data_IF_692340134747
#
_entry.id   IF_692340134747
#
_cell.length_a   1.000
_cell.length_b   1.000
_cell.length_c   1.000
_cell.angle_alpha   90.00
_cell.angle_beta   90.00
_cell.angle_gamma   90.00
#
_symmetry.space_group_name_H-M   'P 1'
#
loop_
_entity.id
_entity.type
_entity.pdbx_description
1 polymer ?
#
# COMPACT_ATOMS: atom_id res chain seq x y z
N UNK A 1 -3.19 -2.06 -23.92
CA UNK A 1 -3.23 -1.51 -22.68
C UNK A 1 -1.96 -1.98 -21.94
N UNK A 2 -0.88 -1.00 -21.99
CA UNK A 2 0.09 -1.17 -21.34
C UNK A 2 0.32 -1.25 -19.86
N UNK A 3 0.43 -2.23 -19.03
CA UNK A 3 0.91 -2.19 -17.63
C UNK A 3 2.14 -2.26 -17.62
N UNK A 4 2.40 -1.33 -16.93
CA UNK A 4 4.05 -0.57 -16.47
C UNK A 4 4.26 -1.87 -15.67
N UNK A 5 5.23 -3.09 -15.87
CA UNK A 5 5.13 -3.86 -15.12
C UNK A 5 6.21 -3.39 -13.76
N UNK A 6 5.90 -2.98 -13.00
CA UNK A 6 6.99 -2.61 -11.73
C UNK A 6 7.63 -3.75 -11.40
N UNK A 7 9.55 -4.11 -11.58
CA UNK A 7 9.89 -4.92 -11.50
C UNK A 7 9.48 -5.79 -9.77
N UNK A 8 9.46 -6.68 -9.85
CA UNK A 8 9.44 -7.65 -8.75
C UNK A 8 7.85 -8.18 -8.41
N UNK A 9 7.03 -8.37 -9.63
CA UNK A 9 5.58 -9.28 -9.96
C UNK A 9 4.41 -7.86 -9.28
N UNK A 10 4.65 -6.69 -9.05
CA UNK A 10 3.90 -5.56 -9.04
C UNK A 10 3.43 -5.72 -10.42
N UNK A 11 2.04 -5.34 -9.94
CA UNK A 11 1.50 -4.33 -11.12
C UNK A 11 0.80 -3.47 -10.82
N UNK A 12 1.28 -2.31 -11.45
CA UNK A 12 0.95 -1.26 -11.33
C UNK A 12 -0.75 -0.57 -11.71
N UNK A 13 -1.24 0.22 -11.36
CA UNK A 13 -2.04 0.70 -12.01
C UNK A 13 -1.73 1.84 -12.81
N UNK A 14 -2.58 2.37 -13.83
CA UNK A 14 -2.40 3.32 -14.89
C UNK A 14 -2.42 4.31 -14.86
N UNK A 15 -2.72 4.84 -13.35
CA UNK A 15 -2.79 6.10 -12.97
C UNK A 15 -1.60 6.46 -11.78
N UNK A 16 -0.54 7.11 -11.76
CA UNK A 16 -0.03 7.26 -10.25
C UNK A 16 0.45 8.98 -9.90
N UNK A 17 -0.04 9.43 -11.15
CA UNK A 17 0.19 11.16 -11.03
C UNK A 17 -1.20 11.90 -10.64
N UNK A 18 -1.90 11.43 -10.65
CA UNK A 18 -3.59 11.88 -10.47
C UNK A 18 -4.09 11.51 -9.23
N UNK A 19 -4.92 12.42 -8.47
CA UNK A 19 -5.00 12.01 -7.64
C UNK A 19 -4.84 11.54 -6.42
N UNK A 20 -5.40 11.01 -5.10
CA UNK A 20 -4.41 10.74 -3.78
C UNK A 20 -4.71 9.14 -3.74
N UNK A 21 -5.06 8.37 -4.46
CA UNK A 21 -5.68 6.73 -4.83
C UNK A 21 -4.42 5.84 -5.09
N UNK A 22 -3.74 5.55 -5.10
CA UNK A 22 -2.40 4.58 -5.13
C UNK A 22 -3.25 3.30 -5.31
N UNK A 23 -3.29 2.46 -5.91
CA UNK A 23 -3.84 0.57 -5.79
C UNK A 23 -2.61 -0.01 -6.96
N UNK A 24 -1.84 -0.84 -6.39
CA UNK A 24 -1.14 -1.84 -6.95
C UNK A 24 -1.02 -3.27 -6.41
N UNK A 25 -0.85 -4.27 -7.00
CA UNK A 25 -1.65 -5.75 -6.96
C UNK A 25 0.18 -6.10 -7.19
N UNK A 26 0.58 -6.74 -5.96
CA UNK A 26 1.68 -8.11 -6.21
C UNK A 26 0.77 -9.43 -6.44
N UNK A 27 1.83 -10.30 -7.16
CA UNK A 27 1.35 -11.44 -7.58
C UNK A 27 2.76 -12.45 -6.86
N UNK A 28 2.14 -13.62 -6.60
CA UNK A 28 3.72 -14.41 -6.13
C UNK A 28 3.17 -16.00 -5.37
N UNK A 29 3.95 -16.69 -5.06
CA UNK A 29 3.94 -17.59 -3.93
C UNK A 29 3.79 -16.77 -2.73
N UNK A 30 3.16 -17.87 -1.41
CA UNK A 30 3.11 -17.32 -0.14
C UNK A 30 4.55 -17.41 0.29
N UNK A 31 5.34 -18.29 -0.23
CA UNK A 31 6.44 -17.98 0.98
C UNK A 31 7.06 -16.69 0.04
N UNK A 32 7.39 -16.13 -1.21
CA UNK A 32 7.80 -15.45 -1.86
C UNK A 32 7.00 -14.08 -1.11
N UNK A 33 5.86 -13.96 -0.55
CA UNK A 33 5.21 -12.90 -0.45
C UNK A 33 5.69 -12.49 1.54
N UNK A 34 6.03 -13.99 1.75
CA UNK A 34 6.74 -14.04 3.39
C UNK A 34 7.83 -13.44 3.40
N UNK A 35 8.61 -13.50 2.17
CA UNK A 35 10.43 -13.08 2.35
C UNK A 35 10.35 -11.49 2.46
N UNK A 36 9.19 -10.92 2.46
CA UNK A 36 9.20 -9.45 2.27
C UNK A 36 8.55 -8.88 3.42
N UNK A 37 9.67 -8.23 3.94
CA UNK A 37 9.80 -7.63 5.39
C UNK A 37 8.37 -6.45 5.67
N UNK A 38 8.13 -5.39 4.46
CA UNK A 38 7.61 -4.16 4.75
C UNK A 38 7.03 -3.83 3.95
N UNK A 39 5.78 -3.37 3.97
CA UNK A 39 5.07 -2.31 3.37
C UNK A 39 5.58 -0.83 3.46
N UNK A 40 6.18 -0.13 2.56
CA UNK A 40 6.34 1.59 3.01
C UNK A 40 5.35 2.30 2.61
N UNK A 41 5.37 3.17 3.59
CA UNK A 41 4.26 4.17 2.74
C UNK A 41 4.74 5.45 3.09
N UNK A 42 5.72 6.19 2.18
CA UNK A 42 6.51 7.83 1.86
C UNK A 42 5.08 8.95 1.11
N UNK A 43 5.70 10.12 1.92
CA UNK A 43 4.99 11.47 1.11
C UNK A 43 5.74 11.62 0.01
N UNK A 44 5.85 11.77 -1.09
CA UNK A 44 6.47 12.72 -2.13
C UNK A 44 6.11 13.51 -1.72
N UNK A 45 6.60 14.91 -2.42
CA UNK A 45 6.31 16.33 -2.68
C UNK A 45 5.45 16.63 -4.23
N UNK A 46 4.46 17.47 -4.30
CA UNK A 46 3.71 17.41 -5.44
C UNK A 46 3.08 18.93 -5.06
N UNK A 47 1.85 18.88 -6.65
CA UNK A 47 1.35 20.38 -6.30
C UNK A 47 0.38 21.04 -5.45
N UNK A 48 -0.04 20.30 -4.68
CA UNK A 48 -0.57 20.75 -3.40
C UNK A 48 0.12 21.13 -2.35
N UNK A 49 1.32 20.54 -2.02
CA UNK A 49 1.87 21.22 -1.08
C UNK A 49 2.97 22.73 -1.55
N UNK A 50 3.16 22.73 -3.00
CA UNK A 50 3.91 23.48 -3.45
C UNK A 50 2.96 24.79 -4.00
N UNK A 51 1.75 24.81 -3.71
CA UNK A 51 0.47 25.87 -4.03
C UNK A 51 0.66 26.66 -3.31
N UNK A 52 1.22 27.83 -3.67
CA UNK A 52 1.33 28.80 -2.52
C UNK A 52 0.30 29.72 -1.94
N UNK A 53 -0.79 29.43 -3.01
CA UNK A 53 -1.74 30.73 -2.32
C UNK A 53 -3.18 29.47 -1.52
N UNK A 54 -2.56 28.57 -1.20
CA UNK A 54 -3.08 27.33 -0.42
C UNK A 54 -2.25 27.08 1.29
N UNK A 55 -1.26 28.08 1.08
CA UNK A 55 -0.88 27.71 2.38
C UNK A 55 -0.72 26.04 2.96
N UNK A 56 -0.82 25.18 2.58
CA UNK A 56 -1.02 23.62 2.79
C UNK A 56 0.43 23.17 3.15
N UNK A 57 1.88 24.12 3.20
CA UNK A 57 2.94 23.47 3.36
C UNK A 57 3.54 22.85 4.94
N UNK A 58 2.77 23.04 6.18
CA UNK A 58 2.45 22.66 7.39
C UNK A 58 1.09 22.25 7.40
N UNK A 59 0.30 21.60 6.75
CA UNK A 59 -0.57 21.04 6.95
C UNK A 59 -0.07 19.37 7.48
N UNK A 60 -0.76 18.64 8.30
CA UNK A 60 -0.83 17.25 8.51
C UNK A 60 -1.71 16.54 7.54
N UNK A 61 -2.02 15.56 6.78
CA UNK A 61 -2.99 15.10 5.93
C UNK A 61 -2.70 13.99 6.49
N UNK A 62 -4.23 13.15 6.91
CA UNK A 62 -4.37 11.83 7.11
C UNK A 62 -4.54 10.68 6.24
N UNK A 63 -4.02 9.68 6.21
CA UNK A 63 -3.90 8.80 5.18
C UNK A 63 -4.26 7.53 5.73
N UNK A 64 -4.74 6.75 4.65
CA UNK A 64 -5.06 4.94 5.17
C UNK A 64 -4.22 4.30 4.18
N UNK A 65 -3.34 3.25 4.51
CA UNK A 65 -3.48 1.98 3.93
C UNK A 65 -4.13 0.76 4.35
N UNK A 66 -4.59 0.52 2.80
CA UNK A 66 -5.10 -0.66 2.66
C UNK A 66 -4.66 -1.89 2.10
N UNK A 67 -4.52 -2.98 2.71
CA UNK A 67 -4.10 -4.44 2.76
C UNK A 67 -4.99 -5.33 2.53
N UNK A 68 -5.06 -5.83 1.12
CA UNK A 68 -6.16 -7.09 0.98
C UNK A 68 -5.00 -8.32 0.93
N UNK A 69 -5.10 -9.38 1.46
CA UNK A 69 -4.38 -10.96 1.02
C UNK A 69 -5.67 -11.46 0.06
N UNK A 70 -5.30 -12.35 -0.88
CA UNK A 70 -5.88 -13.43 -0.94
C UNK A 70 -5.05 -14.52 -2.28
N UNK A 71 -5.94 -15.66 -1.12
CA UNK A 71 -4.55 -16.89 -1.57
C UNK A 71 -5.45 -17.83 -2.49
N UNK A 72 -5.72 -17.59 -3.27
CA UNK A 72 -6.85 -18.75 -4.57
C UNK A 72 -6.31 -20.29 -4.47
N UNK A 73 -7.10 -21.09 -4.00
CA UNK A 73 -6.94 -22.34 -3.44
C UNK A 73 -6.20 -23.10 -2.03
N UNK A 74 -6.40 -22.29 -0.85
CA UNK A 74 -5.79 -22.08 0.18
C UNK A 74 -6.59 -22.65 0.85
N UNK A 75 -6.73 -24.00 1.85
CA UNK A 75 -7.67 -24.32 2.38
C UNK A 75 -7.39 -23.99 4.34
N UNK A 76 -6.63 -22.74 4.44
CA UNK A 76 -6.41 -22.36 5.90
C UNK A 76 -6.89 -21.01 6.00
N UNK A 77 -7.57 -20.75 7.22
CA UNK A 77 -8.03 -19.67 7.89
C UNK A 77 -6.87 -18.34 8.10
N UNK A 78 -6.72 -17.83 7.15
CA UNK A 78 -6.06 -16.74 7.10
C UNK A 78 -6.49 -15.56 8.04
N UNK A 79 -7.52 -15.42 7.70
CA UNK A 79 -8.34 -14.33 8.71
C UNK A 79 -8.31 -14.33 10.51
N UNK A 80 -8.29 -15.47 11.04
CA UNK A 80 -8.50 -15.60 12.14
C UNK A 80 -6.83 -15.44 12.54
N UNK A 81 -6.23 -15.97 12.10
CA UNK A 81 -4.62 -16.13 12.53
C UNK A 81 -3.90 -14.33 12.11
N UNK A 82 -4.50 -13.73 11.41
CA UNK A 82 -4.14 -12.23 11.06
C UNK A 82 -5.04 -11.63 12.24
N UNK A 83 -6.13 -11.80 11.94
CA UNK A 83 -6.49 -10.28 13.57
C UNK A 83 -6.39 -10.87 14.79
N UNK A 84 -5.45 -12.23 15.21
CA UNK A 84 -5.26 -12.25 16.56
C UNK A 84 -3.71 -12.24 16.69
N UNK A 85 -3.31 -11.44 15.50
CA UNK A 85 -1.46 -10.45 15.47
C UNK A 85 -2.20 -9.32 15.36
N UNK A 86 -3.05 -8.80 14.95
CA UNK A 86 -3.65 -7.53 14.99
C UNK A 86 -4.25 -7.28 16.26
N UNK A 87 -4.66 -7.99 17.16
CA UNK A 87 -5.18 -7.95 18.13
C UNK A 87 -4.02 -7.12 19.16
N UNK A 88 -3.07 -7.12 18.64
CA UNK A 88 -1.31 -6.51 19.51
C UNK A 88 -1.54 -4.98 19.08
N UNK A 89 -2.05 -4.08 19.36
CA UNK A 89 -1.84 -2.60 19.07
C UNK A 89 -0.31 -1.62 19.11
N UNK A 90 -0.14 -1.57 17.42
CA UNK A 90 1.00 -1.60 17.40
C UNK A 90 1.15 0.15 17.23
N UNK A 91 1.77 0.99 18.24
CA UNK A 91 2.01 2.24 18.23
C UNK A 91 2.45 2.55 17.17
N UNK A 92 1.88 3.49 16.40
CA UNK A 92 2.15 4.55 15.12
C UNK A 92 2.99 5.35 15.53
N UNK A 93 4.86 5.07 14.94
CA UNK A 93 5.82 5.78 15.71
C UNK A 93 5.64 7.47 15.18
#
# INVERSE_FOLDING_TARGET
MGSASGGDNWVLGSIRDRGSIHSDVWRGSAAALAERDAVGVFPVSGWWKEKPGLQRWERSVRYALLVSIRAPGAEIDLYTAIANKLAVAVPAS
#
